data_IF_027285399130
#
_entry.id   IF_027285399130
#
_cell.length_a   1.000
_cell.length_b   1.000
_cell.length_c   1.000
_cell.angle_alpha   90.00
_cell.angle_beta   90.00
_cell.angle_gamma   90.00
#
_symmetry.space_group_name_H-M   'P 1'
#
loop_
_entity.id
_entity.type
_entity.pdbx_description
1 polymer ?
#
# COMPACT_ATOMS: atom_id res chain seq x y z
N UNK A 1 -14.82 8.43 7.98
CA UNK A 1 -15.76 7.08 7.54
C UNK A 1 -15.47 6.97 5.94
N UNK A 2 -15.30 6.23 5.14
CA UNK A 2 -15.16 5.61 3.88
C UNK A 2 -16.21 5.47 3.62
N UNK A 3 -17.25 4.78 4.09
CA UNK A 3 -18.48 4.65 4.06
C UNK A 3 -19.09 5.45 3.23
N UNK A 4 -18.88 6.63 3.99
CA UNK A 4 -19.96 8.24 3.11
C UNK A 4 -19.75 8.44 2.25
N UNK A 5 -18.38 7.88 1.35
CA UNK A 5 -18.08 8.32 -0.13
C UNK A 5 -18.14 7.48 -1.09
N UNK A 6 -18.58 6.41 -0.44
CA UNK A 6 -19.02 5.14 -1.46
C UNK A 6 -19.91 4.91 -2.21
N UNK A 7 -20.18 4.89 -3.64
CA UNK A 7 -21.46 4.30 -4.63
C UNK A 7 -22.11 3.55 -4.00
N UNK A 8 -21.07 2.61 -3.67
CA UNK A 8 -21.54 0.99 -3.60
C UNK A 8 -21.25 0.47 -2.13
N UNK A 9 -22.31 -0.72 -1.75
CA UNK A 9 -22.31 -0.85 -0.54
C UNK A 9 -20.77 -1.86 0.05
N UNK A 10 -20.20 -1.45 0.33
CA UNK A 10 -18.57 -2.23 0.86
C UNK A 10 -19.01 -2.89 2.27
N UNK A 11 -18.32 -3.91 2.04
CA UNK A 11 -18.46 -5.03 3.16
C UNK A 11 -17.60 -4.27 4.26
N UNK A 12 -18.20 -3.81 5.70
CA UNK A 12 -16.95 -3.67 6.82
C UNK A 12 -16.84 -4.61 7.75
N UNK A 13 -15.67 -5.03 7.43
CA UNK A 13 -14.71 -6.01 8.35
C UNK A 13 -13.90 -5.88 9.13
N UNK A 14 -14.10 -4.17 9.35
CA UNK A 14 -12.89 -3.37 10.67
C UNK A 14 -13.20 -4.55 12.10
N UNK A 15 -12.23 -4.53 12.86
CA UNK A 15 -12.55 -5.68 14.24
C UNK A 15 -13.26 -6.74 13.85
N UNK A 16 -13.77 -7.56 13.27
CA UNK A 16 -14.82 -8.54 12.91
C UNK A 16 -13.65 -10.07 12.73
N UNK A 17 -12.46 -9.92 12.29
CA UNK A 17 -11.75 -10.67 11.95
C UNK A 17 -10.31 -10.50 12.46
N UNK A 18 -10.12 -12.03 12.82
CA UNK A 18 -9.00 -12.51 13.19
C UNK A 18 -7.41 -12.08 12.02
N UNK A 19 -6.37 -11.76 12.68
CA UNK A 19 -5.09 -12.29 11.36
C UNK A 19 -5.17 -13.27 10.96
N UNK A 20 -5.36 -14.26 11.23
CA UNK A 20 -4.80 -15.61 10.13
C UNK A 20 -6.99 -15.45 9.43
N UNK A 21 -7.97 -15.05 9.82
CA UNK A 21 -9.07 -14.60 8.67
C UNK A 21 -9.10 -13.48 7.78
N UNK A 22 -8.04 -12.56 8.26
CA UNK A 22 -7.35 -11.33 7.31
C UNK A 22 -6.44 -12.15 6.09
N UNK A 23 -5.91 -12.96 6.71
CA UNK A 23 -4.99 -13.58 5.76
C UNK A 23 -5.54 -14.54 4.70
N UNK A 24 -6.50 -15.30 5.20
CA UNK A 24 -7.37 -15.81 4.54
C UNK A 24 -8.05 -15.20 3.35
N UNK A 25 -9.05 -14.15 3.98
CA UNK A 25 -9.37 -13.18 3.28
C UNK A 25 -8.81 -12.29 2.07
N UNK A 26 -7.33 -11.79 2.33
CA UNK A 26 -6.52 -11.36 1.09
C UNK A 26 -6.44 -12.12 0.10
N UNK A 27 -6.35 -13.68 0.12
CA UNK A 27 -6.34 -14.43 -0.98
C UNK A 27 -7.31 -14.38 -2.10
N UNK A 28 -8.50 -13.92 -1.64
CA UNK A 28 -9.75 -14.10 -2.19
C UNK A 28 -9.55 -12.45 -3.32
N UNK A 29 -9.16 -11.70 -2.78
CA UNK A 29 -8.80 -10.29 -3.08
C UNK A 29 -8.09 -9.97 -4.22
N UNK A 30 -8.53 -9.53 -5.32
CA UNK A 30 -7.99 -9.03 -6.62
C UNK A 30 -6.48 -8.33 -6.21
N UNK A 31 -6.52 -7.16 -5.50
CA UNK A 31 -5.34 -6.86 -5.11
C UNK A 31 -5.77 -5.75 -3.70
N UNK A 32 -4.83 -5.47 -3.08
CA UNK A 32 -4.77 -4.99 -1.84
C UNK A 32 -4.20 -3.19 -1.79
N UNK A 33 -5.20 -2.58 -1.14
CA UNK A 33 -4.55 -1.06 -1.24
C UNK A 33 -4.68 -0.89 0.46
N UNK A 34 -3.35 -0.50 0.97
CA UNK A 34 -3.36 -0.73 2.23
C UNK A 34 -1.75 0.56 2.67
N UNK A 35 -1.84 1.04 4.15
CA UNK A 35 -0.77 1.37 4.78
C UNK A 35 0.58 0.45 4.29
N UNK A 36 1.79 1.35 4.91
CA UNK A 36 2.82 0.30 6.06
C UNK A 36 2.11 -0.48 7.09
N UNK A 37 1.95 -1.49 6.90
CA UNK A 37 1.35 -2.42 7.73
C UNK A 37 1.66 -4.12 8.13
N UNK A 38 1.52 -4.46 8.97
CA UNK A 38 1.47 -6.16 9.07
C UNK A 38 0.75 -6.59 7.96
N UNK A 39 -0.50 -5.95 7.66
CA UNK A 39 -1.55 -6.68 6.50
C UNK A 39 -0.99 -6.77 5.29
N UNK A 40 0.03 -5.59 4.35
CA UNK A 40 0.39 -5.53 3.68
C UNK A 40 1.46 -6.61 3.59
N UNK A 41 2.58 -6.96 4.47
CA UNK A 41 3.32 -7.82 3.90
C UNK A 41 2.52 -9.71 4.11
N UNK A 42 1.28 -9.52 4.59
CA UNK A 42 0.46 -10.79 4.45
C UNK A 42 0.00 -11.00 3.38
N UNK A 43 -0.55 -9.64 3.00
CA UNK A 43 -1.04 -9.96 1.37
C UNK A 43 0.09 -10.25 0.32
N UNK A 44 1.54 -9.58 0.51
CA UNK A 44 2.47 -9.94 -0.43
C UNK A 44 2.96 -11.51 0.12
N UNK A 45 2.91 -11.56 0.70
CA UNK A 45 3.31 -13.60 1.18
C UNK A 45 2.42 -14.79 0.66
N UNK A 46 1.11 -13.88 0.52
CA UNK A 46 -0.18 -14.21 -0.30
C UNK A 46 0.07 -14.44 -1.63
N UNK A 47 0.94 -13.58 -2.38
CA UNK A 47 0.85 -13.27 -4.11
C UNK A 47 -0.18 -12.19 -4.16
N UNK A 48 -0.95 -11.90 -3.22
CA UNK A 48 -1.71 -10.81 -3.89
C UNK A 48 -1.11 -9.45 -3.95
N UNK A 49 -1.61 -8.49 -5.12
CA UNK A 49 -1.09 -7.51 -5.65
C UNK A 49 -1.39 -6.22 -4.51
N UNK A 50 -0.39 -5.61 -4.56
CA UNK A 50 -0.44 -5.05 -3.35
C UNK A 50 -0.10 -3.38 -3.80
N UNK A 51 -1.19 -2.23 -3.63
CA UNK A 51 -0.89 -1.03 -3.58
C UNK A 51 -0.67 -0.47 -2.38
N UNK A 52 0.88 -0.02 -1.73
CA UNK A 52 1.14 0.66 -0.69
C UNK A 52 1.28 1.68 -0.67
N UNK A 53 0.49 2.90 0.09
CA UNK A 53 1.12 3.94 0.26
C UNK A 53 2.10 4.66 1.47
N UNK A 54 3.42 4.69 0.96
CA UNK A 54 4.60 4.92 2.22
C UNK A 54 5.15 6.39 2.19
N UNK A 55 5.07 6.81 3.56
CA UNK A 55 5.14 8.13 4.39
C UNK A 55 6.49 8.30 5.07
N UNK A 56 6.88 8.59 6.36
CA UNK A 56 7.67 8.47 6.73
C UNK A 56 8.74 7.06 7.07
N UNK A 57 7.80 6.13 6.39
CA UNK A 57 8.53 4.65 6.56
C UNK A 57 9.56 4.49 5.61
N UNK A 58 10.91 3.95 5.29
CA UNK A 58 11.91 3.53 4.20
C UNK A 58 11.35 2.18 3.72
N UNK A 59 10.98 2.52 2.21
CA UNK A 59 9.96 1.96 1.09
C UNK A 59 11.33 0.05 0.96
N UNK A 60 12.57 0.91 0.53
CA UNK A 60 13.60 0.29 0.57
C UNK A 60 13.80 -0.71 1.20
N UNK A 61 13.47 -0.61 2.85
CA UNK A 61 13.56 -1.74 4.09
C UNK A 61 12.21 -2.16 4.34
N UNK A 62 11.06 -1.79 4.04
CA UNK A 62 9.53 -2.30 4.25
C UNK A 62 8.30 -2.36 3.54
N UNK A 63 9.00 -2.27 2.16
CA UNK A 63 8.04 -2.63 1.00
C UNK A 63 7.66 -3.72 0.67
N UNK A 64 6.65 -3.96 0.46
CA UNK A 64 5.63 -5.19 -0.48
C UNK A 64 6.83 -6.13 -1.06
N UNK A 65 6.47 -7.68 -0.38
CA UNK A 65 8.29 -8.10 -1.54
C UNK A 65 7.64 -8.91 -2.36
N UNK A 66 7.95 -9.34 -3.59
CA UNK A 66 7.66 -9.57 -4.59
C UNK A 66 8.33 -11.72 -4.64
N UNK A 67 7.52 -12.52 -3.98
CA UNK A 67 8.72 -14.00 -3.88
C UNK A 67 9.54 -14.24 -5.03
N UNK A 68 9.08 -13.74 -6.23
CA UNK A 68 10.03 -14.36 -7.94
C UNK A 68 11.15 -13.69 -7.84
N UNK A 69 11.58 -12.39 -7.08
CA UNK A 69 12.56 -11.54 -6.84
C UNK A 69 13.96 -11.96 -5.95
N UNK A 70 14.62 -11.92 -6.05
CA UNK A 70 15.91 -11.99 -4.93
C UNK A 70 16.52 -10.87 -4.41
N UNK A 71 15.95 -9.65 -5.21
CA UNK A 71 16.45 -8.37 -4.74
C UNK A 71 15.35 -7.37 -4.39
N UNK A 72 15.68 -6.48 -3.75
CA UNK A 72 14.71 -5.34 -3.95
C UNK A 72 14.66 -4.22 -5.03
N UNK A 73 14.01 -3.72 -5.92
CA UNK A 73 14.45 -2.71 -7.02
C UNK A 73 13.38 -1.08 -6.43
N UNK A 74 13.21 -1.35 -4.52
CA UNK A 74 12.92 -0.41 -4.33
C UNK A 74 13.98 0.61 -4.38
N UNK A 75 13.96 2.11 -4.57
CA UNK A 75 14.87 3.58 -4.14
C UNK A 75 14.24 3.74 -2.51
N UNK A 76 14.61 3.92 -1.83
CA UNK A 76 14.84 4.77 -0.83
C UNK A 76 13.93 5.97 -1.02
N UNK A 77 14.01 7.01 -2.40
CA UNK A 77 13.03 7.96 -2.43
C UNK A 77 12.42 7.44 -4.24
N UNK A 78 11.65 8.43 -4.25
CA UNK A 78 11.27 8.36 -5.51
C UNK A 78 9.70 8.14 -5.98
N UNK A 79 8.93 8.29 -5.33
CA UNK A 79 7.31 8.82 -6.08
C UNK A 79 6.21 7.45 -6.06
N UNK A 80 6.00 6.94 -7.19
CA UNK A 80 5.14 6.43 -7.51
C UNK A 80 6.62 5.01 -7.65
N UNK A 81 7.09 3.68 -7.57
CA UNK A 81 8.13 2.59 -7.48
C UNK A 81 6.93 1.10 -7.50
N UNK A 82 8.10 0.00 -8.36
CA UNK A 82 7.40 -1.21 -8.65
C UNK A 82 8.31 -2.28 -7.90
N UNK A 83 7.72 -3.25 -7.27
CA UNK A 83 8.86 -4.70 -6.96
C UNK A 83 7.71 -6.04 -7.62
N UNK A 84 7.63 -6.67 -8.90
CA UNK A 84 7.17 -7.48 -8.98
C UNK A 84 5.40 -7.33 -9.01
N UNK A 85 5.04 -7.66 -8.83
CA UNK A 85 3.20 -7.52 -8.88
C UNK A 85 2.94 -6.21 -7.97
N UNK A 86 4.33 -5.75 -7.06
CA UNK A 86 3.42 -4.84 -5.94
C UNK A 86 3.90 -3.39 -6.41
N UNK A 87 2.64 -2.22 -6.08
CA UNK A 87 3.36 -1.10 -6.25
C UNK A 87 3.33 0.12 -4.95
N UNK A 88 3.99 0.73 -4.86
CA UNK A 88 4.01 1.77 -4.11
C UNK A 88 4.09 3.25 -4.56
N UNK A 89 3.26 4.09 -3.85
CA UNK A 89 3.15 5.35 -3.73
C UNK A 89 3.59 6.26 -2.31
N UNK A 90 4.17 7.16 -2.80
CA UNK A 90 5.27 7.93 -1.53
C UNK A 90 5.23 9.55 -2.25
N UNK A 91 5.33 10.12 -1.40
CA UNK A 91 5.55 11.42 -2.08
C UNK A 91 6.98 11.89 -1.90
N UNK A 92 7.46 13.09 -2.93
CA UNK A 92 8.61 13.34 -3.42
C UNK A 92 9.38 14.08 -2.56
N UNK A 93 8.95 14.97 -1.29
CA UNK A 93 9.68 15.83 -0.33
C UNK A 93 10.48 15.26 -0.29
N UNK A 94 11.25 16.19 0.13
CA UNK A 94 12.67 15.93 0.79
C UNK A 94 12.86 14.96 2.18
N UNK A 95 11.86 15.67 2.95
CA UNK A 95 12.20 14.80 4.40
C UNK A 95 11.46 13.36 4.06
N UNK A 96 11.24 12.98 2.88
CA UNK A 96 10.68 11.57 3.35
C UNK A 96 11.40 10.25 2.33
N UNK A 97 11.71 9.36 3.38
CA UNK A 97 11.65 8.98 4.67
C UNK A 97 11.97 9.88 5.90
N UNK A 98 11.40 9.86 7.09
CA UNK A 98 11.68 10.84 8.28
C UNK A 98 11.60 10.19 9.10
N UNK A 99 10.75 8.85 9.20
CA UNK A 99 10.72 7.73 10.63
C UNK A 99 10.28 9.00 11.60
N UNK A 100 9.77 9.30 11.79
CA UNK A 100 8.67 10.23 12.74
C UNK A 100 7.38 9.94 12.55
N UNK A 101 6.72 10.13 13.86
CA UNK A 101 4.99 9.78 13.99
C UNK A 101 4.60 10.73 13.42
N UNK A 102 4.28 11.23 12.42
CA UNK A 102 3.35 12.47 11.76
C UNK A 102 4.89 13.51 11.83
N UNK A 103 4.04 14.45 11.04
CA UNK A 103 4.97 15.80 11.07
C UNK A 103 4.54 16.82 12.76
N UNK A 104 5.84 16.95 12.31
CA UNK A 104 6.56 17.15 14.39
C UNK A 104 5.57 16.72 15.23
N UNK A 105 5.81 15.26 15.34
CA UNK A 105 5.25 14.46 16.22
C UNK A 105 3.46 14.86 16.27
N UNK A 106 2.49 15.20 15.35
CA UNK A 106 1.51 15.43 15.31
C UNK A 106 0.03 13.95 14.85
N UNK A 107 1.17 13.30 14.74
CA UNK A 107 0.41 11.90 14.46
C UNK A 107 -0.43 12.06 12.93
N UNK A 108 -0.27 12.97 12.52
CA UNK A 108 -0.51 13.61 11.10
C UNK A 108 0.88 13.62 10.15
N UNK A 109 0.65 12.57 9.47
CA UNK A 109 1.54 12.93 7.50
C UNK A 109 1.42 13.94 6.76
N UNK A 110 1.82 14.58 6.46
CA UNK A 110 1.60 15.77 5.38
C UNK A 110 1.62 14.96 3.77
N UNK A 111 2.99 14.19 3.47
CA UNK A 111 3.72 13.17 2.80
C UNK A 111 2.09 12.42 2.68
N UNK A 112 1.85 11.61 3.02
CA UNK A 112 0.13 10.22 3.03
C UNK A 112 -1.20 11.71 2.24
N UNK A 113 -0.84 12.96 3.25
CA UNK A 113 -2.00 13.72 2.63
C UNK A 113 -2.06 14.67 1.22
N UNK A 114 -0.88 14.70 0.91
CA UNK A 114 -0.43 14.91 -0.73
C UNK A 114 -0.19 14.33 -2.02
N UNK A 115 -0.69 12.73 -1.28
CA UNK A 115 -0.49 11.97 -2.05
C UNK A 115 -1.65 12.48 -3.56
N UNK A 116 -1.12 12.15 -4.83
CA UNK A 116 -2.18 12.28 -6.05
C UNK A 116 -3.42 11.48 -6.59
N UNK A 117 -4.18 11.72 -6.12
CA UNK A 117 -5.35 10.74 -6.16
C UNK A 117 -5.39 10.37 -7.72
N UNK A 118 -4.91 10.76 -8.54
CA UNK A 118 -5.43 10.25 -9.99
C UNK A 118 -4.10 9.27 -10.25
N UNK A 119 -2.99 9.64 -9.91
CA UNK A 119 -1.99 8.82 -9.75
C UNK A 119 -2.17 7.32 -9.10
N UNK A 120 -2.95 7.14 -8.21
CA UNK A 120 -3.72 6.61 -7.47
C UNK A 120 -4.47 5.68 -8.20
N UNK A 121 -5.37 6.11 -8.69
CA UNK A 121 -7.09 5.59 -9.69
C UNK A 121 -5.83 5.30 -11.12
N UNK A 122 -5.11 5.61 -11.54
CA UNK A 122 -3.83 4.95 -12.71
C UNK A 122 -3.26 3.61 -12.17
N UNK A 123 -3.14 3.60 -11.17
CA UNK A 123 -2.41 2.15 -11.01
C UNK A 123 -3.05 1.44 -9.92
N UNK A 124 -4.32 2.11 -9.54
CA UNK A 124 -5.36 0.71 -9.69
C UNK A 124 -5.93 0.29 -10.88
N UNK A 125 -6.27 0.72 -11.57
CA UNK A 125 -6.48 0.38 -12.97
C UNK A 125 -5.21 -0.46 -13.29
N UNK A 126 -3.98 0.04 -13.18
CA UNK A 126 -3.20 -1.06 -14.51
C UNK A 126 -2.66 -2.12 -13.53
N UNK A 127 -2.94 -1.94 -12.46
CA UNK A 127 -2.76 -3.59 -11.70
C UNK A 127 -3.89 -4.14 -11.98
N UNK A 128 -4.81 -3.88 -12.22
CA UNK A 128 -6.45 -5.18 -12.27
C UNK A 128 -6.04 -5.36 -13.77
N UNK A 129 -5.93 -4.39 -14.23
CA UNK A 129 -5.55 -5.05 -15.75
C UNK A 129 -4.41 -5.84 -16.08
N UNK A 130 -3.61 -5.69 -15.40
CA UNK A 130 -1.94 -6.80 -15.75
C UNK A 130 -2.39 -8.10 -14.88
N UNK A 131 -3.40 -8.55 -14.12
CA UNK A 131 -4.26 -10.14 -13.68
C UNK A 131 -4.64 -10.38 -14.81
N UNK A 132 -5.53 -9.70 -15.81
CA UNK A 132 -6.07 -10.02 -16.96
C UNK A 132 -5.51 -10.38 -18.40
N UNK A 133 -4.44 -10.60 -17.92
CA UNK A 133 -3.81 -10.64 -19.63
C UNK A 133 -2.70 -11.88 -18.57
#
# INVERSE_FOLDING_TARGET
NILKYTKSTPINLSGKLTLLETAALNKLAQMLIVVDTAIMHIASANDVPVLAFFGPTAVDNWGPWDKSLTETTYQRKGGIQQHGRHRVIMDNRECVPCSQTGCNNSGVSDCLNALNLDKIKENISNILNEKNN
#
